data_IF_717326211731
#
_entry.id   IF_717326211731
#
_cell.length_a   1.000
_cell.length_b   1.000
_cell.length_c   1.000
_cell.angle_alpha   90.00
_cell.angle_beta   90.00
_cell.angle_gamma   90.00
#
_symmetry.space_group_name_H-M   'P 1'
#
loop_
_entity.id
_entity.type
_entity.pdbx_description
1 polymer ?
#
# COMPACT_ATOMS: atom_id res chain seq x y z
N UNK A 1 -1.39 19.80 -50.43
CA UNK A 1 -0.49 18.97 -49.82
C UNK A 1 -1.66 17.71 -49.87
N UNK A 2 -1.89 17.00 -50.11
CA UNK A 2 -2.52 15.82 -49.88
C UNK A 2 -2.25 14.45 -50.83
N UNK A 3 -1.18 14.86 -50.80
CA UNK A 3 -0.15 13.11 -51.14
C UNK A 3 0.61 11.74 -50.63
N UNK A 4 0.64 12.18 -49.56
CA UNK A 4 1.25 11.66 -48.62
C UNK A 4 0.53 10.24 -47.45
N UNK A 5 -0.89 10.79 -46.96
CA UNK A 5 -1.70 9.66 -46.60
C UNK A 5 -2.02 8.38 -47.32
N UNK A 6 -2.02 8.42 -48.41
CA UNK A 6 -2.34 6.79 -49.27
C UNK A 6 -1.23 5.69 -49.65
N UNK A 7 0.21 6.21 -49.01
CA UNK A 7 1.24 5.07 -49.00
C UNK A 7 0.90 3.84 -47.68
N UNK A 8 0.41 4.49 -46.70
CA UNK A 8 0.37 3.44 -45.45
C UNK A 8 -1.06 2.76 -45.67
N UNK A 9 -2.26 3.16 -45.96
CA UNK A 9 -3.30 1.79 -46.53
C UNK A 9 -3.05 0.88 -47.54
N UNK A 10 -2.36 1.29 -48.26
CA UNK A 10 -2.13 -0.06 -49.39
C UNK A 10 -1.35 -1.03 -48.66
N UNK A 11 0.04 -0.87 -47.92
CA UNK A 11 0.70 -1.78 -47.29
C UNK A 11 0.36 -2.84 -46.48
N UNK A 12 -0.85 -1.96 -45.60
CA UNK A 12 -1.31 -3.09 -44.84
C UNK A 12 -2.95 -3.71 -45.95
N UNK A 13 -3.17 -3.42 -47.03
CA UNK A 13 -4.23 -4.78 -47.92
C UNK A 13 -3.07 -5.42 -48.34
N UNK A 14 -1.65 -5.31 -48.49
CA UNK A 14 -0.88 -6.29 -49.41
C UNK A 14 -0.66 -7.49 -47.91
N UNK A 15 -0.44 -6.81 -47.02
CA UNK A 15 0.08 -7.54 -46.16
C UNK A 15 -0.89 -8.61 -45.48
N UNK A 16 -2.84 -8.81 -45.91
CA UNK A 16 -3.69 -9.27 -45.48
C UNK A 16 -3.69 -10.12 -46.31
N UNK A 17 -3.31 -9.75 -47.86
CA UNK A 17 -3.39 -10.84 -48.68
C UNK A 17 -2.43 -11.71 -49.01
N UNK A 18 -1.37 -11.88 -48.65
CA UNK A 18 -0.10 -12.64 -48.38
C UNK A 18 -0.36 -14.01 -47.47
N UNK A 19 -1.63 -13.73 -46.91
CA UNK A 19 -2.14 -14.67 -45.54
C UNK A 19 -2.89 -15.44 -46.24
N UNK A 20 -4.02 -15.08 -46.61
CA UNK A 20 -5.19 -15.52 -47.34
C UNK A 20 -4.89 -16.61 -48.84
N UNK A 21 -3.50 -16.31 -49.46
CA UNK A 21 -3.50 -17.11 -50.50
C UNK A 21 -2.49 -18.69 -50.30
N UNK A 22 -2.00 -18.46 -48.63
CA UNK A 22 -1.74 -19.77 -48.22
C UNK A 22 -2.92 -20.61 -47.84
N UNK A 23 -3.95 -19.87 -47.26
CA UNK A 23 -5.04 -21.52 -46.72
C UNK A 23 -5.61 -22.19 -48.25
N UNK A 24 -5.49 -22.01 -48.99
CA UNK A 24 -6.41 -22.58 -50.30
C UNK A 24 -5.35 -23.85 -50.67
N UNK A 25 -4.39 -23.99 -50.03
CA UNK A 25 -3.45 -25.09 -51.34
C UNK A 25 -3.14 -25.92 -50.01
N UNK A 26 -4.20 -26.60 -49.00
CA UNK A 26 -3.80 -28.07 -48.83
C UNK A 26 -4.44 -29.13 -49.49
N UNK A 27 -3.78 -29.65 -50.57
CA UNK A 27 -3.91 -31.12 -51.71
C UNK A 27 -4.25 -31.89 -50.31
N UNK A 28 -5.27 -33.03 -50.34
CA UNK A 28 -5.50 -33.96 -49.21
C UNK A 28 -4.66 -34.95 -49.28
N UNK A 29 -3.34 -34.62 -49.42
CA UNK A 29 -2.51 -35.52 -49.10
C UNK A 29 -2.29 -35.27 -47.39
N UNK A 30 -2.24 -34.24 -46.71
CA UNK A 30 -2.03 -33.88 -45.40
C UNK A 30 -2.89 -34.82 -44.77
N UNK A 31 -3.74 -35.57 -44.72
CA UNK A 31 -4.64 -35.85 -43.91
C UNK A 31 -4.54 -37.67 -43.74
N UNK A 32 -3.27 -37.67 -44.46
CA UNK A 32 -2.85 -39.50 -44.53
C UNK A 32 -1.42 -38.68 -43.21
N UNK A 33 -1.31 -38.31 -42.77
CA UNK A 33 -0.23 -38.10 -41.76
C UNK A 33 -0.53 -39.50 -40.13
N UNK A 34 -0.24 -40.29 -40.69
CA UNK A 34 -0.30 -41.30 -39.61
C UNK A 34 0.47 -41.15 -38.42
N UNK A 35 -0.39 -40.30 -37.24
CA UNK A 35 0.81 -40.62 -36.44
C UNK A 35 1.44 -41.94 -35.95
N UNK A 36 2.29 -42.32 -36.37
CA UNK A 36 3.46 -43.48 -36.33
C UNK A 36 4.24 -43.20 -34.78
N UNK A 37 3.97 -44.12 -33.98
CA UNK A 37 4.58 -43.74 -32.72
C UNK A 37 6.26 -43.86 -33.28
N UNK A 38 6.75 -42.79 -32.90
CA UNK A 38 7.93 -42.59 -33.40
C UNK A 38 8.72 -44.25 -33.14
N UNK A 39 9.96 -44.87 -33.49
CA UNK A 39 10.52 -45.86 -33.28
C UNK A 39 10.95 -45.85 -31.93
N UNK A 40 11.56 -46.02 -30.45
CA UNK A 40 12.20 -46.06 -29.50
C UNK A 40 13.59 -45.32 -30.07
N UNK A 41 14.23 -46.13 -31.09
CA UNK A 41 15.63 -44.81 -31.17
C UNK A 41 15.57 -43.25 -31.67
N UNK A 42 14.17 -43.49 -32.35
CA UNK A 42 14.02 -41.69 -33.22
C UNK A 42 13.83 -41.23 -31.50
N UNK A 43 13.07 -41.44 -30.79
CA UNK A 43 12.74 -40.80 -29.18
C UNK A 43 13.76 -40.70 -28.66
N UNK A 44 15.26 -41.42 -28.96
CA UNK A 44 16.06 -41.28 -28.04
C UNK A 44 16.92 -39.92 -29.31
N UNK A 45 16.92 -40.11 -30.48
CA UNK A 45 18.02 -39.24 -30.77
C UNK A 45 17.35 -38.17 -30.71
N UNK A 46 15.51 -37.64 -30.49
CA UNK A 46 14.94 -36.56 -30.16
C UNK A 46 15.31 -35.90 -29.18
N UNK A 47 15.45 -36.74 -28.11
CA UNK A 47 15.93 -36.87 -26.82
C UNK A 47 17.15 -35.98 -26.38
N UNK A 48 18.01 -36.48 -27.24
CA UNK A 48 19.57 -36.39 -27.40
C UNK A 48 19.67 -34.97 -28.06
N UNK A 49 18.92 -34.52 -28.95
CA UNK A 49 18.87 -33.32 -29.18
C UNK A 49 18.11 -32.25 -28.47
N UNK A 50 17.78 -32.36 -27.58
CA UNK A 50 16.99 -31.16 -26.11
C UNK A 50 18.69 -30.80 -25.83
N UNK A 51 18.53 -29.87 -26.21
CA UNK A 51 20.43 -28.58 -25.72
C UNK A 51 20.25 -29.29 -24.47
N UNK A 52 21.22 -30.01 -23.76
CA UNK A 52 21.31 -29.61 -22.57
C UNK A 52 21.48 -28.31 -21.92
N UNK A 53 20.10 -27.76 -20.98
CA UNK A 53 20.58 -26.80 -20.64
C UNK A 53 21.83 -27.24 -19.54
N UNK A 54 22.81 -26.60 -20.18
CA UNK A 54 24.11 -26.59 -18.69
C UNK A 54 23.44 -26.04 -17.59
N UNK A 55 22.81 -26.68 -16.33
CA UNK A 55 22.58 -26.10 -15.20
C UNK A 55 23.64 -25.65 -14.92
N UNK A 56 24.78 -24.69 -14.47
CA UNK A 56 25.43 -24.52 -13.81
C UNK A 56 25.95 -25.06 -12.41
N UNK A 57 26.51 -25.88 -12.08
CA UNK A 57 26.19 -26.33 -11.20
C UNK A 57 26.72 -25.40 -9.37
N UNK A 58 25.69 -24.80 -9.38
CA UNK A 58 26.13 -23.36 -8.07
C UNK A 58 26.55 -24.54 -6.78
N UNK A 59 27.66 -24.06 -7.00
CA UNK A 59 28.34 -25.15 -5.44
C UNK A 59 27.47 -24.65 -4.36
N UNK A 60 27.74 -25.34 -3.05
CA UNK A 60 27.11 -25.41 -1.81
C UNK A 60 27.77 -23.69 -1.31
N UNK A 61 26.85 -23.12 -1.25
CA UNK A 61 27.20 -21.69 -0.62
C UNK A 61 26.85 -22.00 0.73
N UNK A 62 27.57 -21.67 1.65
CA UNK A 62 27.58 -22.05 3.30
C UNK A 62 26.36 -20.61 3.50
N UNK A 63 25.15 -20.64 4.41
CA UNK A 63 24.43 -19.53 4.83
C UNK A 63 24.75 -18.49 5.27
N UNK A 64 26.30 -18.44 5.90
CA UNK A 64 27.31 -16.99 6.48
C UNK A 64 28.17 -16.27 4.88
N UNK A 65 28.19 -17.12 4.07
CA UNK A 65 28.39 -16.33 2.81
C UNK A 65 26.94 -15.59 1.93
N UNK A 66 26.37 -16.89 1.98
CA UNK A 66 24.56 -15.99 1.09
C UNK A 66 24.01 -14.50 1.76
N UNK A 67 24.25 -14.25 3.26
CA UNK A 67 24.04 -13.11 3.87
C UNK A 67 24.97 -12.21 3.35
N UNK A 68 26.35 -12.30 3.07
CA UNK A 68 27.05 -11.32 2.38
C UNK A 68 27.21 -11.15 1.32
N UNK A 69 26.44 -12.27 0.26
CA UNK A 69 26.14 -11.76 -0.99
C UNK A 69 25.29 -10.93 -1.18
N UNK A 70 23.81 -11.20 -0.51
CA UNK A 70 22.61 -10.17 -0.29
C UNK A 70 22.95 -9.21 -0.10
N UNK A 71 24.15 -8.56 0.99
CA UNK A 71 24.48 -7.48 1.62
C UNK A 71 25.23 -6.40 0.53
N UNK A 72 26.01 -7.00 -0.35
CA UNK A 72 26.77 -6.79 -1.31
C UNK A 72 25.62 -6.14 -2.84
N UNK A 73 24.68 -7.45 -2.91
CA UNK A 73 24.02 -6.97 -4.24
C UNK A 73 23.10 -5.41 -3.37
N UNK A 74 22.61 -5.78 -2.28
CA UNK A 74 21.95 -4.37 -1.48
C UNK A 74 23.17 -2.83 -2.16
N UNK A 75 24.08 -3.22 -1.65
CA UNK A 75 25.23 -2.18 -1.93
C UNK A 75 25.78 -1.54 -3.03
N UNK A 76 25.02 -2.60 -3.95
CA UNK A 76 24.93 -1.88 -5.49
C UNK A 76 24.15 -1.41 -6.10
N UNK A 77 22.49 -1.81 -5.17
CA UNK A 77 22.11 -0.39 -5.67
C UNK A 77 21.93 0.55 -4.79
N UNK A 78 22.00 1.78 -6.31
CA UNK A 78 22.07 3.28 -5.45
C UNK A 78 20.95 3.79 -4.92
N UNK A 79 21.58 3.65 -3.83
CA UNK A 79 20.64 4.29 -2.56
C UNK A 79 20.76 5.99 -3.23
N UNK A 80 21.28 6.41 -3.71
CA UNK A 80 20.56 8.14 -4.07
C UNK A 80 19.98 7.89 -5.21
N UNK A 81 19.18 7.30 -5.49
CA UNK A 81 18.53 7.27 -6.70
C UNK A 81 16.83 6.86 -5.26
N UNK A 82 16.89 6.20 -4.45
CA UNK A 82 15.81 6.47 -3.70
C UNK A 82 15.48 7.18 -2.45
N UNK A 83 16.83 7.58 -1.59
CA UNK A 83 17.02 8.35 -0.46
C UNK A 83 17.27 9.78 -1.43
N UNK A 84 16.70 10.65 -1.70
CA UNK A 84 17.33 12.12 -1.90
C UNK A 84 17.60 12.81 -0.87
N UNK A 85 19.16 12.64 -0.40
CA UNK A 85 20.07 13.34 0.64
C UNK A 85 20.03 14.57 -0.43
N UNK A 86 19.52 15.66 -0.40
CA UNK A 86 19.79 16.77 -0.92
C UNK A 86 20.80 17.74 0.15
N UNK A 87 20.86 17.57 1.46
CA UNK A 87 21.56 18.80 2.71
C UNK A 87 22.94 19.12 2.65
N UNK A 88 23.45 19.14 1.44
CA UNK A 88 25.15 18.88 0.99
C UNK A 88 24.76 19.84 -0.72
N UNK A 89 23.74 19.95 -1.15
CA UNK A 89 23.96 20.54 -2.51
C UNK A 89 23.14 21.97 -2.26
N UNK A 90 24.07 23.31 -2.89
CA UNK A 90 23.57 24.45 -2.98
C UNK A 90 22.24 24.58 -2.96
N UNK A 91 21.47 26.06 -2.81
CA UNK A 91 20.15 26.40 -3.15
C UNK A 91 20.33 27.24 -4.48
N UNK A 92 19.16 27.14 -5.92
CA UNK A 92 19.49 27.63 -6.87
C UNK A 92 19.18 28.85 -6.76
N UNK A 93 20.10 30.11 -7.52
CA UNK A 93 20.46 31.15 -7.70
C UNK A 93 19.03 31.69 -8.51
N UNK A 94 19.21 31.07 -9.68
CA UNK A 94 18.33 31.51 -10.91
C UNK A 94 16.82 30.83 -10.55
N UNK A 95 15.80 30.72 -10.20
CA UNK A 95 14.94 30.13 -10.23
C UNK A 95 14.74 28.39 -11.11
N UNK A 96 15.61 28.33 -11.07
CA UNK A 96 15.64 26.85 -12.14
C UNK A 96 16.34 25.71 -11.21
N UNK A 97 15.56 24.80 -10.66
CA UNK A 97 15.45 23.67 -9.57
C UNK A 97 15.91 22.51 -10.16
N UNK A 98 17.02 22.38 -10.74
CA UNK A 98 16.97 20.70 -10.95
C UNK A 98 17.61 20.33 -9.78
N UNK A 99 17.45 19.07 -9.91
CA UNK A 99 17.52 18.49 -8.52
C UNK A 99 18.74 17.19 -8.42
N UNK A 100 19.74 17.09 -9.34
CA UNK A 100 20.53 16.51 -9.95
C UNK A 100 22.08 17.77 -8.73
N UNK A 101 21.60 18.74 -9.21
CA UNK A 101 22.70 19.48 -8.75
C UNK A 101 22.08 20.55 -7.23
N UNK A 102 20.80 20.95 -7.22
CA UNK A 102 20.19 21.91 -6.65
C UNK A 102 19.59 20.90 -5.43
N UNK A 103 18.95 21.94 -4.09
CA UNK A 103 18.19 21.14 -3.14
C UNK A 103 17.23 21.56 -3.23
N UNK A 104 16.10 20.44 -3.44
CA UNK A 104 14.49 20.47 -3.54
C UNK A 104 13.98 22.02 -3.01
N UNK A 105 13.13 22.45 -4.01
CA UNK A 105 12.66 23.56 -3.16
C UNK A 105 11.88 23.28 -2.18
N UNK A 106 11.22 24.12 -1.49
CA UNK A 106 10.65 23.51 -0.31
C UNK A 106 9.52 24.47 -0.52
N UNK A 107 7.81 23.87 -1.02
CA UNK A 107 7.42 25.40 -1.20
C UNK A 107 6.54 25.64 0.52
N UNK A 108 5.19 26.31 0.18
CA UNK A 108 4.48 26.65 1.16
C UNK A 108 3.17 25.62 0.67
N UNK A 109 2.22 25.00 1.72
CA UNK A 109 1.28 24.50 1.29
C UNK A 109 0.39 25.37 0.10
N UNK A 110 -0.12 26.16 0.76
CA UNK A 110 -0.67 27.10 -0.73
C UNK A 110 0.14 27.03 -2.10
N UNK A 111 1.23 27.37 -2.42
CA UNK A 111 1.69 27.34 -3.28
C UNK A 111 1.83 25.97 -4.33
N UNK A 112 2.26 24.86 -3.31
CA UNK A 112 2.31 23.36 -4.02
C UNK A 112 0.75 23.30 -4.10
N UNK A 113 -0.61 23.47 -3.91
CA UNK A 113 -1.81 22.86 -4.22
C UNK A 113 -2.07 23.97 -5.56
N UNK A 114 -1.57 25.17 -5.22
CA UNK A 114 -1.91 26.24 -6.43
C UNK A 114 -0.77 25.78 -7.64
N UNK A 115 0.36 25.21 -7.56
CA UNK A 115 0.79 24.86 -8.77
C UNK A 115 0.48 23.39 -9.38
N UNK A 116 -0.50 22.86 -8.72
CA UNK A 116 -1.06 21.53 -8.82
C UNK A 116 -2.33 22.01 -9.76
N UNK A 117 -2.77 22.77 -9.28
CA UNK A 117 -4.25 23.69 -9.85
C UNK A 117 -4.21 23.94 -11.05
N UNK A 118 -2.60 24.71 -11.34
CA UNK A 118 -2.38 25.21 -12.64
C UNK A 118 -1.92 23.59 -13.62
N UNK A 119 -1.42 22.83 -13.41
CA UNK A 119 -0.66 21.98 -14.09
C UNK A 119 -2.22 21.14 -14.36
N UNK A 120 -3.26 21.08 -13.66
CA UNK A 120 -4.82 20.60 -13.93
C UNK A 120 -5.52 21.20 -14.33
N UNK A 121 -5.13 22.40 -14.74
CA UNK A 121 -6.40 23.32 -15.59
C UNK A 121 -6.51 22.90 -17.37
N UNK A 122 -8.26 23.09 -17.47
CA UNK A 122 -8.30 22.13 -18.91
C UNK A 122 -7.89 22.39 -20.06
N UNK A 123 -6.81 23.16 -20.10
CA UNK A 123 -5.92 23.41 -21.37
C UNK A 123 -4.68 22.92 -21.39
N UNK A 124 -4.17 21.67 -19.76
CA UNK A 124 -3.60 21.11 -20.31
C UNK A 124 -3.88 19.28 -19.84
N UNK A 125 -4.07 19.22 -18.49
CA UNK A 125 -4.95 17.72 -17.98
C UNK A 125 -6.26 17.65 -17.98
N UNK A 126 -6.81 18.87 -17.95
CA UNK A 126 -8.25 19.10 -17.66
C UNK A 126 -9.34 18.32 -16.90
N UNK A 127 -8.42 17.63 -15.36
CA UNK A 127 -9.13 17.48 -14.60
C UNK A 127 -8.98 18.38 -12.89
N UNK A 128 -9.94 18.54 -12.94
CA UNK A 128 -10.14 20.37 -11.78
C UNK A 128 -10.60 19.24 -10.37
N UNK A 129 -11.13 18.01 -10.54
CA UNK A 129 -11.45 17.23 -9.49
C UNK A 129 -10.60 16.34 -9.22
N UNK A 130 -9.25 16.30 -9.24
CA UNK A 130 -8.08 15.17 -9.00
C UNK A 130 -8.22 15.36 -7.76
N UNK A 131 -7.50 13.70 -7.54
CA UNK A 131 -7.33 13.59 -5.90
C UNK A 131 -5.67 14.23 -5.37
N UNK A 132 -5.52 14.74 -4.34
CA UNK A 132 -3.98 15.19 -4.08
C UNK A 132 -3.82 13.97 -3.37
N UNK A 133 -2.70 13.66 -3.13
CA UNK A 133 -1.94 12.93 -2.72
C UNK A 133 -0.71 13.15 -1.81
N UNK A 134 -0.85 13.00 -0.13
CA UNK A 134 0.24 12.91 0.30
C UNK A 134 1.02 12.08 -0.12
N UNK A 135 2.65 12.28 -0.18
CA UNK A 135 3.62 11.37 -0.17
C UNK A 135 4.54 11.55 1.00
N UNK A 136 4.60 10.46 1.95
CA UNK A 136 5.47 10.72 3.49
C UNK A 136 6.23 9.73 3.55
N UNK A 137 7.49 10.32 3.36
CA UNK A 137 8.49 9.74 3.81
C UNK A 137 8.84 9.24 5.26
N UNK A 138 9.06 8.32 5.80
CA UNK A 138 9.40 7.87 7.00
C UNK A 138 10.94 6.97 7.37
N UNK A 139 11.07 7.39 8.24
CA UNK A 139 12.33 6.70 9.47
C UNK A 139 11.78 5.61 10.14
N UNK A 140 11.94 4.30 9.12
CA UNK A 140 11.10 3.05 10.02
C UNK A 140 12.06 2.40 10.89
N UNK A 141 13.20 2.96 11.41
CA UNK A 141 14.11 2.95 12.77
C UNK A 141 13.24 2.34 13.92
N UNK A 142 13.90 1.38 14.74
CA UNK A 142 13.21 0.80 15.94
C UNK A 142 13.96 1.54 16.99
N UNK A 143 13.77 1.00 17.98
CA UNK A 143 14.55 1.44 19.64
C UNK A 143 15.96 1.05 19.29
N UNK A 144 16.31 0.02 18.60
CA UNK A 144 17.13 -0.51 18.68
C UNK A 144 18.09 -0.72 16.91
N UNK A 145 18.85 -0.29 16.57
CA UNK A 145 19.46 -0.15 15.56
C UNK A 145 19.22 -0.95 14.58
N UNK A 146 19.15 -2.43 15.12
CA UNK A 146 18.35 -3.87 14.59
C UNK A 146 17.29 -4.26 14.34
N UNK A 147 16.32 -3.44 14.92
CA UNK A 147 14.77 -3.30 14.68
C UNK A 147 14.37 -2.64 13.78
N UNK A 148 13.67 -2.78 12.91
CA UNK A 148 12.60 -2.02 12.35
C UNK A 148 11.56 -2.52 11.99
N UNK A 149 10.86 -0.94 12.17
CA UNK A 149 9.41 -1.17 12.17
C UNK A 149 8.66 -1.78 11.25
N UNK A 150 7.79 -2.99 11.57
CA UNK A 150 7.54 -3.84 9.91
C UNK A 150 6.34 -2.53 8.86
N UNK A 151 5.77 -3.25 8.52
CA UNK A 151 4.52 -2.77 7.49
C UNK A 151 3.28 -2.76 8.37
N UNK A 152 2.63 -1.25 8.40
CA UNK A 152 1.30 -0.76 9.67
C UNK A 152 0.30 -0.94 8.97
N UNK A 153 -0.82 -0.60 9.08
CA UNK A 153 -2.07 0.06 8.52
C UNK A 153 -2.97 1.21 9.61
N UNK A 154 -3.11 1.86 9.32
CA UNK A 154 -3.93 2.37 10.20
C UNK A 154 -5.25 3.41 9.27
N UNK A 155 -6.33 4.16 10.02
CA UNK A 155 -6.97 4.74 9.18
C UNK A 155 -6.70 6.08 10.30
N UNK A 156 -6.73 7.15 9.46
CA UNK A 156 -7.01 8.74 9.77
C UNK A 156 -7.94 9.13 8.82
N UNK A 157 -8.43 9.81 10.27
CA UNK A 157 -9.70 10.72 10.32
C UNK A 157 -9.65 11.93 10.02
N UNK A 158 -10.30 12.40 8.71
CA UNK A 158 -9.84 14.11 8.34
C UNK A 158 -11.23 14.66 8.61
N UNK A 159 -10.74 15.95 8.92
CA UNK A 159 -11.81 17.13 9.20
C UNK A 159 -13.33 16.87 8.50
N UNK A 160 -12.54 17.26 7.09
CA UNK A 160 -13.32 17.75 5.89
C UNK A 160 -13.13 16.12 5.04
N UNK A 161 -14.35 15.85 5.01
CA UNK A 161 -15.05 14.51 3.92
C UNK A 161 -14.82 14.89 2.62
N UNK A 162 -14.51 14.32 1.58
CA UNK A 162 -14.11 14.11 0.31
C UNK A 162 -14.04 12.92 -0.09
N UNK A 163 -14.77 12.42 -1.30
CA UNK A 163 -14.79 11.48 -2.21
C UNK A 163 -13.00 10.54 -2.36
N UNK A 164 -12.92 9.79 -1.93
CA UNK A 164 -11.50 8.73 -1.49
C UNK A 164 -12.11 7.78 -1.96
N UNK A 165 -12.88 7.62 -3.02
CA UNK A 165 -13.38 5.99 -3.59
C UNK A 165 -12.95 4.51 -2.49
N UNK A 166 -13.16 4.71 -1.41
CA UNK A 166 -13.34 3.66 -0.25
C UNK A 166 -14.04 3.22 0.20
N UNK A 167 -15.06 2.55 -0.58
CA UNK A 167 -16.41 1.95 0.30
C UNK A 167 -16.28 1.08 0.90
N UNK A 168 -16.29 1.20 2.51
CA UNK A 168 -16.34 -0.05 3.43
C UNK A 168 -17.31 -0.57 3.70
N UNK A 169 -17.41 -1.91 3.50
CA UNK A 169 -18.35 -2.71 4.29
C UNK A 169 -18.25 -2.50 5.71
N UNK A 170 -18.86 -2.06 6.79
CA UNK A 170 -19.11 -2.29 8.06
C UNK A 170 -20.12 -3.36 9.11
N UNK A 171 -19.55 -4.02 10.16
CA UNK A 171 -20.02 -4.92 10.40
C UNK A 171 -20.07 -4.66 11.91
N UNK A 172 -21.36 -3.77 12.69
CA UNK A 172 -21.06 -4.03 14.00
C UNK A 172 -21.13 -4.74 15.05
N UNK A 173 -20.60 -5.64 16.12
CA UNK A 173 -21.12 -6.60 17.27
C UNK A 173 -22.13 -5.52 18.35
N UNK A 174 -22.84 -5.80 18.84
CA UNK A 174 -23.30 -4.96 19.82
C UNK A 174 -24.46 -6.17 20.69
N UNK A 175 -24.59 -5.79 22.10
CA UNK A 175 -25.16 -5.82 23.10
C UNK A 175 -26.48 -6.37 23.67
N UNK A 176 -26.84 -5.34 22.85
CA UNK A 176 -28.13 -4.36 23.36
C UNK A 176 -28.68 -3.78 21.96
N UNK A 177 -30.09 -3.94 21.72
CA UNK A 177 -30.94 -3.54 20.78
C UNK A 177 -30.50 -2.19 20.54
N UNK A 178 -30.87 -1.46 21.66
CA UNK A 178 -30.42 -0.21 21.34
C UNK A 178 -29.07 -0.07 20.91
N UNK A 179 -27.98 -0.47 21.04
CA UNK A 179 -27.09 -0.07 20.46
C UNK A 179 -26.42 -0.75 18.95
N UNK A 180 -27.61 -1.71 18.61
CA UNK A 180 -28.07 -2.07 17.36
C UNK A 180 -28.36 -1.42 16.45
N UNK A 181 -29.73 -0.25 16.65
CA UNK A 181 -30.17 0.74 16.45
C UNK A 181 -29.14 2.10 16.33
N UNK A 182 -28.70 2.54 16.90
CA UNK A 182 -27.25 3.57 17.17
C UNK A 182 -26.14 3.35 16.32
N UNK A 183 -25.69 1.90 16.53
CA UNK A 183 -24.71 1.12 15.14
C UNK A 183 -25.37 2.00 13.64
N UNK A 184 -26.24 1.11 13.81
CA UNK A 184 -27.29 1.15 11.90
C UNK A 184 -27.75 2.68 12.02
N UNK A 185 -28.11 3.05 12.53
CA UNK A 185 -28.06 4.90 12.13
C UNK A 185 -27.00 5.54 11.92
N UNK A 186 -25.79 5.66 12.85
CA UNK A 186 -24.55 6.15 12.34
C UNK A 186 -23.50 4.83 10.78
N UNK A 187 -24.70 4.31 9.74
CA UNK A 187 -24.12 3.86 8.64
C UNK A 187 -23.38 2.83 8.92
N UNK A 188 -23.37 1.46 10.03
CA UNK A 188 -23.34 0.52 9.52
C UNK A 188 -23.91 -0.66 8.77
N UNK A 189 -23.41 -1.65 7.56
CA UNK A 189 -24.03 -1.97 6.72
C UNK A 189 -24.75 -3.19 7.43
N UNK A 190 -24.19 -3.72 8.25
CA UNK A 190 -25.51 -4.84 9.56
C UNK A 190 -24.71 -4.83 10.40
N UNK A 191 -25.64 -4.85 11.61
CA UNK A 191 -25.59 -4.70 13.49
C UNK A 191 -26.07 -6.21 13.68
N UNK A 192 -25.57 -6.73 14.61
CA UNK A 192 -26.21 -7.86 15.46
C UNK A 192 -25.32 -8.26 16.19
N UNK A 193 -26.13 -8.55 17.56
CA UNK A 193 -25.76 -9.36 18.53
C UNK A 193 -24.95 -11.07 19.02
N UNK A 194 -25.99 -11.48 20.04
CA UNK A 194 -25.27 -13.40 20.07
C UNK A 194 -26.50 -14.00 18.69
N UNK A 195 -27.24 -13.45 18.62
CA UNK A 195 -28.00 -14.52 16.98
C UNK A 195 -26.67 -14.72 16.15
N UNK A 196 -26.35 -13.76 15.86
CA UNK A 196 -25.12 -13.40 14.60
C UNK A 196 -24.17 -14.06 14.62
N UNK A 197 -23.18 -14.51 16.06
CA UNK A 197 -22.67 -15.35 16.46
C UNK A 197 -22.74 -16.43 16.15
N UNK A 198 -23.73 -16.81 16.28
CA UNK A 198 -24.29 -18.51 15.90
C UNK A 198 -24.70 -18.89 14.24
N UNK A 199 -25.12 -17.83 13.63
CA UNK A 199 -24.98 -17.76 12.14
C UNK A 199 -23.92 -17.64 11.71
N UNK A 200 -22.95 -16.99 12.37
CA UNK A 200 -21.45 -17.40 11.51
C UNK A 200 -21.18 -18.68 11.92
N UNK A 201 -21.42 -19.19 13.24
CA UNK A 201 -20.60 -20.60 13.42
C UNK A 201 -21.27 -21.56 12.91
N UNK A 202 -22.55 -21.57 12.44
CA UNK A 202 -23.35 -22.24 11.56
C UNK A 202 -22.84 -22.32 10.10
N UNK A 203 -22.01 -21.29 9.62
CA UNK A 203 -21.74 -21.00 8.17
C UNK A 203 -23.03 -20.80 7.44
N UNK A 204 -23.65 -19.75 7.88
CA UNK A 204 -24.58 -18.73 7.07
C UNK A 204 -24.51 -17.62 6.48
N UNK A 205 -23.76 -17.08 7.69
CA UNK A 205 -22.94 -15.51 7.46
C UNK A 205 -21.45 -15.78 7.06
N UNK A 206 -21.43 -15.03 6.01
CA UNK A 206 -20.05 -14.72 5.39
C UNK A 206 -20.01 -13.59 5.84
N UNK A 207 -18.42 -13.85 6.69
CA UNK A 207 -17.89 -12.51 7.44
C UNK A 207 -16.75 -11.62 5.97
N UNK A 208 -16.29 -12.82 4.53
CA UNK A 208 -15.79 -12.13 3.49
C UNK A 208 -15.82 -10.99 3.34
N UNK A 209 -17.53 -10.71 3.07
CA UNK A 209 -18.24 -9.41 2.46
C UNK A 209 -17.76 -7.89 3.53
N UNK A 210 -17.57 -8.47 4.81
CA UNK A 210 -17.07 -7.10 5.70
C UNK A 210 -15.84 -6.68 5.52
N UNK A 211 -15.20 -5.29 5.18
CA UNK A 211 -13.94 -4.72 5.45
C UNK A 211 -13.91 -4.85 7.06
N UNK A 212 -14.37 -4.01 7.69
CA UNK A 212 -13.74 -3.53 8.90
C UNK A 212 -15.18 -4.54 10.03
N UNK A 213 -14.92 -5.08 11.05
CA UNK A 213 -15.33 -5.32 12.37
C UNK A 213 -15.31 -4.39 13.19
N UNK A 214 -16.51 -3.80 13.63
CA UNK A 214 -16.22 -2.83 15.14
C UNK A 214 -17.01 -3.65 15.86
N UNK A 215 -17.07 -3.64 17.48
CA UNK A 215 -17.75 -4.07 18.31
C UNK A 215 -17.42 -3.63 19.81
N UNK A 216 -18.30 -3.88 20.21
CA UNK A 216 -18.51 -3.07 22.02
C UNK A 216 -17.64 -4.02 22.56
N UNK A 217 -17.01 -3.69 23.84
CA UNK A 217 -16.23 -4.41 25.10
C UNK A 217 -17.30 -5.45 25.14
N UNK A 218 -18.48 -5.25 25.61
CA UNK A 218 -19.22 -6.04 26.17
C UNK A 218 -19.74 -7.36 25.62
N UNK A 219 -19.39 -7.25 24.17
CA UNK A 219 -19.29 -8.64 23.32
C UNK A 219 -18.48 -9.87 23.30
N UNK A 220 -17.25 -8.95 23.54
CA UNK A 220 -16.22 -9.53 23.14
C UNK A 220 -16.14 -10.78 23.79
N UNK A 221 -16.36 -11.35 25.00
CA UNK A 221 -16.23 -12.64 25.09
C UNK A 221 -17.19 -13.86 24.15
N UNK A 222 -18.32 -13.43 24.16
CA UNK A 222 -19.35 -14.21 23.17
C UNK A 222 -17.96 -14.21 21.53
N UNK A 223 -17.59 -13.26 21.21
CA UNK A 223 -17.06 -12.67 19.80
C UNK A 223 -15.11 -13.91 20.11
N UNK A 224 -14.95 -14.22 21.49
CA UNK A 224 -14.01 -15.16 20.94
C UNK A 224 -13.99 -16.54 20.65
N UNK A 225 -15.30 -17.16 20.86
CA UNK A 225 -15.87 -18.22 19.65
C UNK A 225 -15.96 -18.09 18.57
N UNK A 226 -15.51 -17.06 17.69
CA UNK A 226 -15.28 -16.65 16.32
C UNK A 226 -14.22 -16.33 16.13
N UNK A 227 -13.24 -16.20 16.44
CA UNK A 227 -12.34 -15.41 16.76
C UNK A 227 -11.44 -16.10 15.09
N UNK A 228 -11.39 -17.46 15.41
CA UNK A 228 -10.78 -18.32 14.30
C UNK A 228 -11.41 -17.89 12.58
N UNK A 229 -12.92 -17.74 12.75
CA UNK A 229 -13.89 -17.48 11.40
C UNK A 229 -13.11 -15.97 11.06
N UNK A 230 -12.27 -14.62 12.30
CA UNK A 230 -12.37 -13.40 12.00
C UNK A 230 -11.09 -13.44 11.48
N UNK A 231 -10.20 -13.94 12.16
CA UNK A 231 -8.63 -13.47 12.04
C UNK A 231 -8.42 -12.87 12.02
N UNK A 232 -7.52 -11.34 11.35
CA UNK A 232 -6.75 -10.84 11.08
C UNK A 232 -8.21 -9.11 11.66
N UNK A 233 -9.23 -9.73 11.16
CA UNK A 233 -10.68 -8.99 11.55
C UNK A 233 -11.38 -8.67 12.68
N UNK A 234 -10.37 -9.82 13.65
CA UNK A 234 -10.44 -9.74 14.72
C UNK A 234 -10.75 -8.17 15.32
N UNK A 235 -11.86 -7.18 16.12
CA UNK A 235 -12.00 -6.20 16.90
C UNK A 235 -10.75 -6.49 18.14
N UNK A 236 -10.26 -5.27 18.37
CA UNK A 236 -9.45 -4.92 19.15
C UNK A 236 -8.83 -3.72 19.68
N UNK A 237 -8.28 -3.11 20.64
CA UNK A 237 -7.76 -2.46 20.99
C UNK A 237 -6.70 -1.38 20.30
N UNK A 238 -5.58 -2.58 19.89
CA UNK A 238 -4.75 -2.26 18.88
C UNK A 238 -5.37 -1.57 17.65
N UNK A 239 -5.63 -2.02 17.05
CA UNK A 239 -6.23 -1.53 16.01
C UNK A 239 -7.81 -0.73 15.69
N UNK A 240 -7.83 -0.16 17.15
CA UNK A 240 -8.99 1.19 17.19
C UNK A 240 -10.10 0.92 16.70
N UNK A 241 -10.43 -1.24 16.64
CA UNK A 241 -12.12 -1.60 15.95
C UNK A 241 -13.08 -1.95 17.78
N UNK A 242 -12.74 -1.06 18.39
CA UNK A 242 -13.38 -1.61 19.85
C UNK A 242 -13.43 -0.22 20.43
N UNK A 243 -14.69 0.40 21.17
CA UNK A 243 -14.97 1.17 21.48
C UNK A 243 -16.53 1.43 22.13
N UNK A 244 -16.69 1.85 23.26
CA UNK A 244 -18.21 2.38 23.90
C UNK A 244 -18.84 2.28 22.83
N UNK A 245 -18.16 3.86 22.35
CA UNK A 245 -18.84 4.67 21.43
C UNK A 245 -19.03 3.93 20.11
N UNK A 246 -20.26 3.28 19.96
CA UNK A 246 -20.00 3.07 18.56
C UNK A 246 -20.17 3.87 17.31
N UNK A 247 -21.03 4.98 17.35
CA UNK A 247 -21.66 5.97 16.71
C UNK A 247 -20.45 6.82 16.39
N UNK A 248 -19.18 7.07 16.76
CA UNK A 248 -18.22 7.60 16.50
C UNK A 248 -17.33 6.63 16.00
N UNK A 249 -17.55 5.47 16.41
CA UNK A 249 -16.63 4.50 15.73
C UNK A 249 -17.01 4.12 14.27
N UNK A 250 -18.06 3.97 13.87
CA UNK A 250 -18.40 3.45 12.94
C UNK A 250 -18.18 4.83 12.07
N UNK A 251 -18.69 5.74 12.13
CA UNK A 251 -18.17 7.33 11.53
C UNK A 251 -16.83 6.93 11.23
N UNK A 252 -16.45 7.34 12.30
CA UNK A 252 -14.52 6.76 11.74
C UNK A 252 -14.10 6.00 10.71
N UNK A 253 -14.88 5.34 10.70
CA UNK A 253 -14.42 3.83 9.88
C UNK A 253 -15.18 3.92 8.33
N UNK A 254 -16.09 5.09 8.22
CA UNK A 254 -16.76 5.33 7.01
C UNK A 254 -16.05 6.51 6.61
N UNK A 255 -15.42 7.04 7.65
CA UNK A 255 -15.34 8.88 6.35
C UNK A 255 -13.70 8.43 6.53
N UNK A 256 -12.94 7.92 7.81
CA UNK A 256 -11.34 7.95 7.26
C UNK A 256 -10.52 6.97 6.20
N UNK A 257 -9.68 7.85 6.19
CA UNK A 257 -8.55 6.76 5.07
C UNK A 257 -8.02 6.00 5.36
N UNK A 258 -7.74 5.10 5.08
CA UNK A 258 -7.11 3.87 5.00
C UNK A 258 -6.02 4.11 4.33
N UNK A 259 -4.69 4.22 5.04
CA UNK A 259 -3.20 3.89 4.98
C UNK A 259 -2.34 3.11 5.26
N UNK A 260 -1.42 2.71 4.41
CA UNK A 260 -0.65 1.45 4.99
C UNK A 260 0.50 2.41 4.75
N UNK A 261 1.72 1.86 5.74
CA UNK A 261 3.13 2.69 5.76
C UNK A 261 3.56 1.24 5.37
N UNK A 262 4.10 0.77 3.93
CA UNK A 262 5.24 -0.34 3.51
C UNK A 262 6.63 0.53 3.92
N UNK A 263 7.51 -0.38 4.34
CA UNK A 263 9.13 -0.65 4.27
C UNK A 263 9.75 -0.41 3.14
N UNK A 264 10.38 -0.48 2.95
CA UNK A 264 11.57 -0.68 1.61
C UNK A 264 11.82 -1.90 1.44
N UNK A 265 11.43 -2.78 0.40
CA UNK A 265 12.00 -3.93 0.62
C UNK A 265 13.50 -4.00 0.50
N UNK A 266 14.43 -3.28 0.43
CA UNK A 266 15.76 -3.42 0.14
C UNK A 266 16.31 -2.62 1.40
N UNK A 267 15.77 -1.75 1.47
CA UNK A 267 16.12 -0.19 2.69
C UNK A 267 15.18 -0.54 3.92
N UNK A 268 15.10 -1.26 4.93
CA UNK A 268 13.71 -1.57 5.70
C UNK A 268 13.90 -0.70 6.86
N UNK A 269 14.81 0.65 6.78
CA UNK A 269 14.99 1.72 7.47
C UNK A 269 13.94 2.77 6.82
N UNK A 270 13.84 2.40 5.51
CA UNK A 270 13.04 3.57 4.42
C UNK A 270 11.88 2.80 4.26
N UNK A 271 10.81 3.89 4.52
CA UNK A 271 9.20 3.69 4.80
C UNK A 271 8.46 4.80 3.74
N UNK A 272 7.37 4.17 3.03
CA UNK A 272 6.66 5.70 2.25
C UNK A 272 5.03 5.37 2.36
N UNK A 273 4.54 6.12 3.01
CA UNK A 273 3.39 6.35 3.25
C UNK A 273 2.45 6.87 1.86
N UNK A 274 1.70 6.70 1.11
CA UNK A 274 0.73 7.36 -0.45
C UNK A 274 -0.78 7.62 0.75
N UNK A 275 -1.28 8.96 0.74
CA UNK A 275 -2.37 9.04 1.15
C UNK A 275 -3.55 10.10 0.39
N UNK A 276 -4.47 10.35 0.04
CA UNK A 276 -5.54 11.03 -0.55
C UNK A 276 -5.36 12.12 0.78
N UNK A 277 -5.76 13.56 0.69
CA UNK A 277 -6.51 13.90 1.59
C UNK A 277 -7.29 15.26 1.26
N UNK A 278 -7.67 15.50 -0.02
CA UNK A 278 -8.16 15.78 -1.02
C UNK A 278 -8.65 15.91 -1.99
N UNK A 279 -9.54 16.84 -2.69
CA UNK A 279 -9.34 16.82 -4.29
C UNK A 279 -9.10 18.66 -4.59
N UNK A 280 -8.85 18.70 -5.70
CA UNK A 280 -8.29 19.63 -6.33
C UNK A 280 -9.42 21.09 -5.90
N UNK A 281 -10.46 21.12 -6.03
CA UNK A 281 -11.45 21.91 -6.30
C UNK A 281 -12.13 22.17 -4.36
N UNK A 282 -11.79 21.41 -3.18
CA UNK A 282 -11.64 21.93 -2.35
C UNK A 282 -10.91 23.16 -1.73
N UNK A 283 -10.94 24.12 -1.02
CA UNK A 283 -10.87 24.95 -0.11
C UNK A 283 -9.17 24.77 0.30
N UNK A 284 -8.38 25.59 0.01
CA UNK A 284 -6.76 25.58 0.53
C UNK A 284 -6.68 25.24 1.79
N UNK A 285 -7.55 26.18 2.63
CA UNK A 285 -7.96 25.82 4.41
C UNK A 285 -8.51 24.48 5.10
N UNK A 286 -9.36 23.88 3.76
CA UNK A 286 -9.66 22.78 4.32
C UNK A 286 -8.43 21.49 4.01
N UNK A 287 -7.84 21.32 2.70
CA UNK A 287 -7.06 20.62 2.58
C UNK A 287 -5.56 20.55 3.01
N UNK A 288 -5.21 21.97 3.81
CA UNK A 288 -4.46 22.13 5.13
C UNK A 288 -4.70 21.38 6.52
N UNK A 289 -5.92 21.58 6.58
CA UNK A 289 -6.46 21.06 8.08
C UNK A 289 -6.19 19.54 7.61
N UNK A 290 -7.19 19.05 6.69
CA UNK A 290 -7.01 17.58 6.51
C UNK A 290 -5.42 17.02 6.32
N UNK A 291 -4.69 17.26 5.34
CA UNK A 291 -3.09 17.00 5.84
C UNK A 291 -2.86 17.37 6.98
N UNK A 292 -2.97 18.55 7.61
CA UNK A 292 -2.67 18.42 9.06
C UNK A 292 -2.85 17.05 10.10
N UNK A 293 -4.22 16.88 9.61
CA UNK A 293 -4.65 15.99 10.80
C UNK A 293 -4.06 14.54 10.15
N UNK A 294 -3.45 14.46 8.87
CA UNK A 294 -3.05 12.95 8.25
C UNK A 294 -1.69 13.40 8.86
N UNK A 295 -0.88 14.06 9.13
CA UNK A 295 0.42 14.40 9.63
C UNK A 295 0.19 13.99 11.07
N UNK A 296 -0.44 14.07 11.99
CA UNK A 296 -0.59 14.09 13.34
C UNK A 296 -0.93 12.85 13.35
N UNK A 297 -1.32 12.06 12.54
CA UNK A 297 -2.20 10.52 12.86
C UNK A 297 -1.14 9.60 12.16
N UNK A 298 -0.42 10.38 11.28
CA UNK A 298 0.61 9.45 11.00
C UNK A 298 2.05 9.72 12.14
N UNK A 299 2.58 10.96 12.19
CA UNK A 299 3.58 11.12 13.70
C UNK A 299 3.36 9.94 15.48
N UNK A 300 1.76 9.71 15.44
CA UNK A 300 1.22 8.96 16.53
C UNK A 300 1.81 7.59 16.32
N UNK A 301 1.90 6.95 15.75
CA UNK A 301 2.64 6.08 14.84
C UNK A 301 4.40 6.01 15.22
N UNK A 302 4.79 6.56 15.40
CA UNK A 302 6.17 6.90 15.97
C UNK A 302 6.43 5.90 16.96
N UNK A 303 7.57 5.21 16.62
CA UNK A 303 8.06 4.01 17.62
C UNK A 303 8.74 5.03 18.75
N UNK A 304 9.18 4.53 19.87
CA UNK A 304 9.29 4.92 21.16
C UNK A 304 10.86 4.83 21.07
N UNK A 305 11.35 6.11 20.09
CA UNK A 305 12.67 6.58 20.08
C UNK A 305 13.34 8.02 19.89
N UNK A 306 14.16 8.41 20.13
CA UNK A 306 14.36 10.05 19.80
C UNK A 306 14.62 10.34 18.39
N UNK A 307 14.49 11.57 18.01
CA UNK A 307 14.88 11.56 16.49
C UNK A 307 12.97 11.70 15.98
N UNK A 308 13.03 12.50 14.12
CA UNK A 308 12.12 12.65 13.77
C UNK A 308 11.28 11.02 13.04
N UNK A 309 10.26 11.18 12.72
CA UNK A 309 9.49 9.98 12.49
C UNK A 309 9.39 10.07 11.10
N UNK A 310 8.68 11.08 10.67
CA UNK A 310 8.22 12.22 9.02
C UNK A 310 9.84 12.37 8.73
N UNK A 311 10.39 11.76 7.55
CA UNK A 311 11.87 12.58 6.75
C UNK A 311 11.58 13.41 5.55
N UNK A 312 10.64 13.68 5.29
CA UNK A 312 10.08 14.55 4.21
C UNK A 312 8.27 14.32 3.92
N UNK A 313 7.81 15.44 3.40
CA UNK A 313 6.30 15.29 2.83
C UNK A 313 6.20 15.88 1.83
N UNK A 314 5.68 15.06 0.62
CA UNK A 314 5.66 15.84 -0.53
C UNK A 314 4.42 15.78 -0.96
N UNK A 315 3.55 16.05 -2.21
CA UNK A 315 2.55 16.26 -2.70
C UNK A 315 2.89 15.88 -4.07
N UNK A 316 1.43 15.32 -4.40
CA UNK A 316 1.20 14.46 -5.50
C UNK A 316 -0.18 14.52 -5.95
N UNK A 317 -0.21 14.80 -7.15
CA UNK A 317 -1.68 15.14 -8.15
C UNK A 317 -1.94 14.13 -9.67
N UNK A 318 -2.31 13.33 -9.62
CA UNK A 318 -2.14 12.38 -10.47
C UNK A 318 -3.50 13.27 -11.28
N UNK A 319 -2.83 12.90 -12.53
CA UNK A 319 -1.90 12.21 -13.64
C UNK A 319 -1.01 12.73 -13.56
N UNK A 320 -0.58 13.95 -13.23
CA UNK A 320 0.89 15.05 -13.33
C UNK A 320 2.03 14.10 -12.63
N UNK A 321 3.02 13.69 -13.26
CA UNK A 321 4.19 13.26 -12.35
C UNK A 321 5.00 14.22 -11.40
N UNK A 322 5.07 15.24 -11.28
CA UNK A 322 5.24 16.19 -10.07
C UNK A 322 5.09 15.71 -8.81
N UNK A 323 5.97 16.03 -7.85
CA UNK A 323 5.76 16.00 -6.70
C UNK A 323 6.46 16.90 -5.90
N UNK A 324 6.08 17.94 -5.34
CA UNK A 324 5.97 18.79 -4.41
C UNK A 324 6.73 18.80 -3.47
N UNK A 325 7.45 18.90 -3.07
CA UNK A 325 7.64 18.96 -1.56
C UNK A 325 7.19 20.57 -0.71
N UNK A 326 7.19 19.96 0.29
CA UNK A 326 6.22 20.97 1.28
C UNK A 326 6.64 21.10 2.90
N UNK A 327 7.03 21.95 3.20
CA UNK A 327 6.91 22.21 4.99
C UNK A 327 5.90 22.06 5.71
N UNK A 328 6.35 20.70 6.68
CA UNK A 328 5.49 19.51 7.50
C UNK A 328 5.97 19.82 9.16
N UNK A 329 7.02 20.81 9.24
CA UNK A 329 7.25 21.02 10.48
C UNK A 329 6.30 21.92 11.11
N UNK A 330 5.30 22.89 10.58
CA UNK A 330 4.47 23.47 10.94
C UNK A 330 3.19 22.78 11.94
N UNK A 331 3.03 21.47 11.57
CA UNK A 331 2.04 20.92 11.78
C UNK A 331 2.11 20.07 12.57
N UNK A 332 3.23 19.50 12.85
CA UNK A 332 3.63 18.71 13.95
C UNK A 332 3.56 19.37 14.93
N UNK A 333 3.39 18.68 16.18
CA UNK A 333 2.96 18.91 17.86
C UNK A 333 4.59 19.07 17.96
N UNK A 334 5.20 20.59 18.41
CA UNK A 334 6.36 20.84 18.55
C UNK A 334 7.17 19.52 20.12
N UNK A 335 7.38 19.14 19.91
CA UNK A 335 8.56 17.99 20.51
C UNK A 335 8.27 18.71 22.40
N UNK A 336 7.15 19.35 22.94
CA UNK A 336 7.09 19.85 24.48
C UNK A 336 7.60 18.25 25.44
N UNK A 337 8.64 17.87 25.49
CA UNK A 337 8.62 17.01 26.89
C UNK A 337 8.28 15.95 26.91
N UNK A 338 8.55 14.98 26.37
CA UNK A 338 8.04 13.61 27.08
C UNK A 338 7.54 13.62 28.25
N UNK A 339 5.92 13.72 28.12
CA UNK A 339 5.42 13.27 29.60
C UNK A 339 5.32 11.71 29.32
N UNK A 340 6.50 11.45 30.03
CA UNK A 340 6.34 10.06 30.10
C UNK A 340 4.30 9.37 31.18
N UNK A 341 3.99 8.77 30.39
CA UNK A 341 3.12 8.41 31.09
C UNK A 341 3.38 6.94 31.40
N UNK A 342 3.50 6.25 32.23
CA UNK A 342 3.97 4.83 32.84
C UNK A 342 2.76 4.23 32.77
N UNK A 343 2.45 3.96 31.31
CA UNK A 343 2.02 2.65 31.06
C UNK A 343 2.51 1.31 31.04
N UNK A 344 2.06 0.51 32.87
CA UNK A 344 2.40 -0.71 32.97
C UNK A 344 3.60 -1.49 31.62
N UNK A 345 4.42 -1.64 31.61
CA UNK A 345 5.08 -2.86 30.99
C UNK A 345 4.33 -4.22 31.44
N UNK A 346 3.93 -4.62 30.96
CA UNK A 346 3.44 -6.34 30.81
C UNK A 346 4.52 -6.86 29.58
N UNK A 347 5.64 -7.33 30.29
CA UNK A 347 6.44 -8.34 29.11
C UNK A 347 5.87 -9.42 29.33
N UNK A 348 5.14 -10.09 27.84
CA UNK A 348 4.90 -11.39 27.74
C UNK A 348 6.17 -11.42 26.90
N UNK A 349 7.01 -12.55 28.06
CA UNK A 349 8.06 -13.57 27.51
C UNK A 349 7.44 -14.47 26.66
N UNK A 350 7.03 -13.98 25.14
CA UNK A 350 7.48 -15.44 24.32
C UNK A 350 8.25 -16.64 24.58
N UNK A 351 8.42 -17.57 25.56
CA UNK A 351 8.94 -18.53 25.69
C UNK A 351 8.51 -19.47 24.91
N UNK A 352 9.27 -19.99 23.88
CA UNK A 352 9.22 -20.89 23.13
C UNK A 352 9.42 -22.26 24.00
N UNK A 353 8.38 -23.45 23.20
CA UNK A 353 8.42 -24.35 23.85
C UNK A 353 9.39 -25.25 23.71
N UNK A 354 10.83 -25.92 24.64
CA UNK A 354 11.64 -26.14 24.32
C UNK A 354 11.41 -27.89 23.63
N UNK A 355 11.58 -28.23 22.90
CA UNK A 355 11.11 -29.81 22.89
C UNK A 355 12.16 -30.66 23.43
N UNK A 356 11.28 -31.35 24.19
CA UNK A 356 11.78 -32.84 25.12
C UNK A 356 12.27 -33.60 23.95
N UNK A 357 13.46 -33.47 24.23
CA UNK A 357 13.91 -35.03 22.82
C UNK A 357 13.74 -36.29 24.42
N UNK A 358 12.70 -36.85 24.35
CA UNK A 358 12.63 -38.35 25.09
C UNK A 358 14.09 -39.24 24.43
N UNK A 359 14.94 -39.60 25.18
CA UNK A 359 15.83 -40.66 24.95
C UNK A 359 14.63 -42.20 25.82
N UNK A 360 14.44 -42.71 24.30
CA UNK A 360 14.46 -44.51 24.93
C UNK A 360 14.62 -45.11 23.38
#
# INVERSE_FOLDING_TARGET
MAAAANGWLLNNIFATYKYATCLNFCPASFLQARNYAARKGTREKARKKKVKVVVQKVGFIPHNQRAAKFEAKKKKLDVKSIILDDSKKPESIDNVWIAKFHKWKINSFEEAVQNHRETHHPTIYNMPNASINALIELDMQGVKKTKFVGAFTRIACVPHAFDHGQNRRILAFCKTSEMEDIARDAGAHFTGGKQLIKLIQNGEFSLKEYDVIVSEPSILPDLLLIRGFMRNKFPSAKLGTLSTDLKMLVNKFLTGIKYTAKPHDVFNYYGTVEIPFGTLDMEIKQLEENFAAILQDVNDAKPRRPGPFITRARIKCLPSPEMLKVDFEPYLPKDSALKATPAAVEEEDDEKPDAVIASH
#
